data_IF_279595500722
#
_entry.id   IF_279595500722
#
_cell.length_a   1.000
_cell.length_b   1.000
_cell.length_c   1.000
_cell.angle_alpha   90.00
_cell.angle_beta   90.00
_cell.angle_gamma   90.00
#
_symmetry.space_group_name_H-M   'P 1'
#
loop_
_entity.id
_entity.type
_entity.pdbx_description
1 polymer ?
#
# COMPACT_ATOMS: atom_id res chain seq x y z
N UNK A 1 -11.72 17.11 3.91
CA UNK A 1 -12.62 16.23 4.39
C UNK A 1 -11.99 14.79 4.27
N UNK A 2 -12.07 13.96 5.20
CA UNK A 2 -11.25 12.78 5.73
C UNK A 2 -11.84 11.60 4.75
N UNK A 3 -11.13 10.66 3.91
CA UNK A 3 -11.47 9.17 3.07
C UNK A 3 -11.35 8.93 4.36
N UNK A 4 -12.59 7.80 4.79
CA UNK A 4 -12.52 6.71 5.31
C UNK A 4 -11.45 5.38 4.51
N UNK A 5 -10.97 5.23 5.38
CA UNK A 5 -9.39 4.06 4.53
C UNK A 5 -10.13 2.84 5.31
N UNK A 6 -10.43 2.22 3.57
CA UNK A 6 -11.01 0.59 4.23
C UNK A 6 -10.36 0.34 5.11
N UNK A 7 -10.76 -0.86 5.62
CA UNK A 7 -9.79 -2.01 7.10
C UNK A 7 -9.00 -3.05 5.65
N UNK A 8 -9.37 -3.12 5.10
CA UNK A 8 -8.83 -4.03 3.68
C UNK A 8 -7.71 -3.19 3.19
N UNK A 9 -7.70 -2.19 2.89
CA UNK A 9 -6.30 -1.10 2.35
C UNK A 9 -5.42 -1.01 3.43
N UNK A 10 -5.83 -0.75 4.68
CA UNK A 10 -4.89 -0.84 5.96
C UNK A 10 -4.34 -2.33 5.89
N UNK A 11 -5.14 -3.39 6.08
CA UNK A 11 -4.16 -4.60 5.88
C UNK A 11 -3.22 -5.25 4.93
N UNK A 12 -3.78 -4.17 3.98
CA UNK A 12 -2.42 -4.85 3.17
C UNK A 12 -1.10 -4.10 2.56
N UNK A 13 -1.56 -2.41 3.50
CA UNK A 13 -0.45 -1.93 3.70
C UNK A 13 0.76 -2.61 4.85
N UNK A 14 -0.21 -3.10 5.76
CA UNK A 14 0.51 -4.02 6.97
C UNK A 14 1.71 -4.89 6.05
N UNK A 15 0.54 -5.96 5.29
CA UNK A 15 1.07 -6.86 4.99
C UNK A 15 2.02 -6.45 4.06
N UNK A 16 2.38 -5.70 3.20
CA UNK A 16 3.57 -5.07 2.05
C UNK A 16 4.32 -4.70 3.43
N UNK A 17 4.38 -4.06 4.14
CA UNK A 17 5.13 -3.17 5.51
C UNK A 17 6.14 -4.27 5.98
N UNK A 18 5.24 -5.58 6.37
CA UNK A 18 6.07 -6.46 6.77
C UNK A 18 6.82 -7.70 6.22
N UNK A 19 6.44 -7.60 4.35
CA UNK A 19 6.96 -8.28 3.43
C UNK A 19 8.03 -7.69 3.08
N UNK A 20 8.11 -6.00 3.15
CA UNK A 20 9.66 -5.38 3.13
C UNK A 20 10.38 -5.09 4.02
N UNK A 21 10.02 -5.33 5.92
CA UNK A 21 11.04 -5.05 6.83
C UNK A 21 11.57 -6.69 6.74
N UNK A 22 11.04 -7.64 6.21
CA UNK A 22 11.20 -8.93 6.71
C UNK A 22 12.46 -9.40 5.47
N UNK A 23 12.31 -8.62 4.04
CA UNK A 23 13.09 -8.80 3.12
C UNK A 23 14.58 -8.36 3.78
N UNK A 24 14.48 -7.02 3.86
CA UNK A 24 15.56 -6.03 5.13
C UNK A 24 16.58 -6.61 6.04
N UNK A 25 15.60 -7.27 6.72
CA UNK A 25 16.03 -8.10 8.07
C UNK A 25 16.73 -9.37 7.08
N UNK A 26 16.53 -10.31 6.19
CA UNK A 26 17.43 -11.35 5.93
C UNK A 26 18.84 -10.57 5.14
N UNK A 27 18.72 -9.60 4.41
CA UNK A 27 19.68 -8.98 3.92
C UNK A 27 20.85 -8.58 5.13
N UNK A 28 20.52 -8.05 6.34
CA UNK A 28 20.98 -8.14 7.47
C UNK A 28 21.79 -9.38 7.99
N UNK A 29 21.04 -10.03 8.08
CA UNK A 29 20.93 -11.68 8.61
C UNK A 29 22.33 -12.23 7.66
N UNK A 30 22.28 -12.47 6.32
CA UNK A 30 23.15 -12.44 5.54
C UNK A 30 24.60 -11.90 5.66
N UNK A 31 24.40 -10.69 6.06
CA UNK A 31 25.34 -9.47 5.90
C UNK A 31 26.28 -9.70 7.55
N UNK A 32 25.67 -10.09 8.33
CA UNK A 32 26.39 -10.81 9.59
C UNK A 32 26.62 -12.21 9.71
N UNK A 33 25.97 -13.02 9.06
CA UNK A 33 26.22 -14.39 8.88
C UNK A 33 27.97 -14.13 8.06
N UNK A 34 28.10 -13.48 6.92
CA UNK A 34 29.19 -13.80 6.10
C UNK A 34 30.24 -12.92 7.19
N UNK A 35 30.26 -11.46 8.19
CA UNK A 35 31.02 -10.74 8.62
C UNK A 35 31.38 -11.60 10.11
N UNK A 36 30.49 -12.49 10.48
CA UNK A 36 30.59 -12.82 11.90
C UNK A 36 32.30 -14.32 11.59
N UNK A 37 33.30 -13.45 12.88
CA UNK A 37 34.43 -14.97 12.63
C UNK A 37 34.52 -15.57 13.34
N UNK A 38 33.20 -16.71 12.81
CA UNK A 38 33.01 -17.90 13.83
C UNK A 38 33.23 -18.95 12.77
N UNK A 39 33.60 -20.10 13.17
CA UNK A 39 33.83 -21.31 12.54
C UNK A 39 32.29 -21.58 11.54
N UNK A 40 32.23 -21.86 10.44
CA UNK A 40 31.08 -22.27 9.69
C UNK A 40 30.36 -22.85 10.28
N UNK A 41 30.49 -24.19 10.72
CA UNK A 41 29.82 -25.25 11.98
C UNK A 41 28.94 -24.55 13.12
N UNK A 42 29.74 -23.77 13.49
CA UNK A 42 28.82 -22.84 14.73
C UNK A 42 27.90 -21.82 14.76
N UNK A 43 27.73 -21.07 13.12
CA UNK A 43 27.51 -20.38 12.55
C UNK A 43 25.91 -20.44 12.50
N UNK A 44 25.45 -20.27 13.16
CA UNK A 44 23.78 -21.07 13.22
C UNK A 44 22.95 -19.77 12.09
N UNK A 45 23.09 -18.79 11.39
CA UNK A 45 22.86 -17.62 10.42
C UNK A 45 22.81 -18.93 9.30
N UNK A 46 24.10 -19.25 8.95
CA UNK A 46 24.59 -19.77 8.14
C UNK A 46 23.90 -20.86 8.09
N UNK A 47 23.74 -22.35 8.83
CA UNK A 47 22.92 -23.19 9.27
C UNK A 47 21.64 -23.00 8.58
N UNK A 48 20.84 -22.04 8.81
CA UNK A 48 19.65 -21.71 9.01
C UNK A 48 19.06 -21.01 6.97
N UNK A 49 20.49 -21.24 6.42
CA UNK A 49 20.39 -21.04 5.02
C UNK A 49 20.39 -21.71 4.18
N UNK A 50 21.21 -22.83 4.66
CA UNK A 50 21.51 -23.99 4.74
C UNK A 50 20.28 -25.25 4.08
N UNK A 51 19.66 -24.93 5.76
CA UNK A 51 17.96 -25.54 5.67
C UNK A 51 17.32 -24.98 5.36
N UNK A 52 17.27 -23.88 4.66
CA UNK A 52 16.36 -23.54 3.76
C UNK A 52 16.44 -23.78 2.12
N UNK A 53 17.82 -23.52 1.78
CA UNK A 53 18.11 -24.10 0.52
C UNK A 53 17.56 -25.46 -0.07
N UNK A 54 17.94 -26.28 1.33
CA UNK A 54 17.46 -27.67 0.97
C UNK A 54 16.41 -28.17 1.30
N UNK A 55 15.43 -27.51 1.97
CA UNK A 55 13.87 -27.48 1.97
C UNK A 55 13.57 -26.99 0.60
N UNK A 56 13.58 -25.60 0.17
CA UNK A 56 13.53 -25.33 -1.01
C UNK A 56 13.73 -26.04 -2.55
N UNK A 57 14.50 -26.90 -2.44
CA UNK A 57 15.83 -26.96 -3.22
C UNK A 57 15.65 -25.59 -4.27
N UNK A 58 16.17 -24.37 -4.07
CA UNK A 58 16.93 -23.69 -4.80
C UNK A 58 17.59 -22.79 -3.94
N UNK A 59 19.05 -22.81 -4.61
CA UNK A 59 20.74 -22.41 -4.65
C UNK A 59 20.42 -20.65 -4.10
N UNK A 60 18.89 -20.01 -3.47
CA UNK A 60 18.81 -18.37 -3.00
C UNK A 60 20.11 -18.76 -1.64
N UNK A 61 20.35 -17.43 -1.56
CA UNK A 61 21.00 -17.13 -0.16
C UNK A 61 20.16 -16.17 0.09
N UNK A 62 20.33 -16.29 1.47
CA UNK A 62 19.72 -15.31 2.68
C UNK A 62 19.49 -13.44 2.11
N UNK A 63 20.65 -13.36 1.45
CA UNK A 63 20.50 -11.66 0.67
C UNK A 63 19.94 -11.97 -0.34
N UNK A 64 19.92 -13.36 -1.46
CA UNK A 64 18.93 -12.94 -2.85
C UNK A 64 17.63 -12.78 -2.26
N UNK A 65 17.24 -14.00 -1.28
CA UNK A 65 15.94 -14.10 -0.33
C UNK A 65 15.19 -13.14 -0.21
N UNK A 66 16.38 -12.30 0.45
CA UNK A 66 15.46 -10.71 1.13
C UNK A 66 15.56 -9.76 0.43
N UNK A 67 16.22 -9.62 -0.99
CA UNK A 67 16.13 -9.24 -2.04
C UNK A 67 14.90 -9.00 -2.91
N UNK A 68 14.53 -10.37 -3.00
CA UNK A 68 12.99 -10.87 -2.87
C UNK A 68 12.31 -10.05 -2.42
N UNK A 69 12.14 -10.36 -1.28
CA UNK A 69 10.74 -10.13 -0.70
C UNK A 69 10.93 -8.78 -0.30
N UNK A 70 11.80 -7.89 -0.34
CA UNK A 70 12.24 -6.29 -0.43
C UNK A 70 11.39 -5.93 -1.53
N UNK A 71 12.27 -6.12 -2.49
CA UNK A 71 11.79 -5.47 -3.74
C UNK A 71 9.72 -6.04 -3.92
N UNK A 72 8.88 -6.96 -3.61
CA UNK A 72 7.90 -7.94 -3.47
C UNK A 72 6.92 -7.15 -2.45
N UNK A 73 7.47 -6.61 -1.53
CA UNK A 73 7.21 -5.58 -0.25
C UNK A 73 6.88 -4.26 -1.39
N UNK A 74 7.79 -3.97 -1.61
CA UNK A 74 7.74 -2.48 -1.87
C UNK A 74 6.93 -2.50 -3.05
N UNK A 75 6.86 -3.31 -4.27
CA UNK A 75 5.99 -3.34 -4.95
C UNK A 75 4.63 -3.03 -4.68
N UNK A 76 4.18 -4.25 -3.93
CA UNK A 76 2.69 -4.59 -3.62
C UNK A 76 2.68 -2.68 -3.04
N UNK A 77 3.50 -2.10 -2.19
CA UNK A 77 2.90 -0.96 -1.07
C UNK A 77 2.63 -0.01 -2.28
N UNK A 78 4.01 0.07 -3.59
CA UNK A 78 3.02 0.87 -4.86
C UNK A 78 1.85 0.47 -5.65
N UNK A 79 1.58 -0.77 -6.03
CA UNK A 79 0.64 -0.81 -6.52
C UNK A 79 -0.64 -0.81 -5.53
N UNK A 80 -0.64 -1.39 -4.39
CA UNK A 80 -2.14 -0.81 -3.70
C UNK A 80 -2.19 0.80 -3.68
N UNK A 81 -1.52 1.76 -3.47
CA UNK A 81 -0.75 2.62 -3.03
C UNK A 81 -1.72 3.39 -4.99
N UNK A 82 -1.51 2.65 -5.68
CA UNK A 82 -1.99 3.68 -7.14
C UNK A 82 -3.25 3.01 -7.09
N UNK A 83 -3.74 1.57 -6.91
CA UNK A 83 -5.41 1.54 -6.59
C UNK A 83 -5.76 2.53 -6.22
N UNK A 84 -5.59 2.44 -4.84
CA UNK A 84 -6.52 3.32 -4.08
C UNK A 84 -6.66 5.17 -4.51
N UNK A 85 -5.45 5.22 -5.47
CA UNK A 85 -5.32 7.08 -5.47
C UNK A 85 -6.69 7.09 -6.57
N UNK A 86 -6.49 6.18 -7.53
CA UNK A 86 -7.39 5.96 -8.58
C UNK A 86 -9.05 5.83 -8.06
N UNK A 87 -8.99 5.20 -6.40
CA UNK A 87 -10.55 4.79 -5.90
C UNK A 87 -10.74 6.48 -5.30
N UNK A 88 -9.86 7.23 -4.88
CA UNK A 88 -10.59 8.20 -4.23
C UNK A 88 -10.65 9.53 -5.08
N UNK A 89 -9.65 9.65 -6.28
CA UNK A 89 -10.17 10.10 -7.65
C UNK A 89 -12.02 9.85 -8.17
N UNK A 90 -12.39 9.09 -8.18
CA UNK A 90 -13.29 8.43 -8.92
C UNK A 90 -14.48 8.97 -7.74
N UNK A 91 -14.06 8.66 -6.77
CA UNK A 91 -15.03 9.35 -5.56
C UNK A 91 -15.49 10.70 -5.63
N UNK A 92 -14.27 11.51 -5.90
CA UNK A 92 -14.64 12.86 -5.60
C UNK A 92 -14.99 13.77 -6.86
N UNK A 93 -15.02 12.43 -8.20
CA UNK A 93 -15.37 13.40 -8.83
C UNK A 93 -16.80 13.04 -9.23
N UNK A 94 -16.95 11.65 -8.42
CA UNK A 94 -18.74 11.44 -8.31
C UNK A 94 -19.57 12.37 -6.85
N UNK A 95 -18.60 12.73 -6.27
CA UNK A 95 -19.06 13.61 -5.15
C UNK A 95 -19.36 15.42 -6.04
N UNK A 96 -18.40 15.98 -6.60
CA UNK A 96 -18.93 16.49 -7.38
C UNK A 96 -20.02 17.00 -8.24
N UNK A 97 -19.71 15.69 -9.11
CA UNK A 97 -21.29 15.72 -9.82
C UNK A 97 -22.41 16.03 -8.68
N UNK A 98 -22.37 15.03 -8.27
CA UNK A 98 -23.66 15.60 -6.84
C UNK A 98 -23.93 17.35 -6.16
N UNK A 99 -22.66 17.57 -6.18
CA UNK A 99 -22.80 18.87 -5.64
C UNK A 99 -23.21 19.93 -6.96
N UNK A 100 -22.91 19.77 -7.71
CA UNK A 100 -23.12 20.54 -9.08
C UNK A 100 -24.61 20.75 -9.30
N UNK A 101 -25.03 19.26 -9.11
CA UNK A 101 -26.42 19.04 -9.61
C UNK A 101 -27.07 19.75 -7.98
N UNK A 102 -26.78 19.68 -7.23
CA UNK A 102 -27.55 20.20 -5.80
C UNK A 102 -27.77 21.71 -5.65
N UNK A 103 -26.39 21.99 -5.98
CA UNK A 103 -25.87 24.05 -6.39
C UNK A 103 -27.04 24.55 -7.66
N UNK A 104 -26.91 23.62 -8.79
CA UNK A 104 -27.76 24.33 -9.68
C UNK A 104 -29.84 23.44 -9.56
N UNK A 105 -30.20 23.06 -8.62
CA UNK A 105 -31.49 23.25 -8.48
C UNK A 105 -31.97 24.14 -7.00
N UNK A 106 -30.53 24.69 -6.24
CA UNK A 106 -30.49 25.83 -5.52
C UNK A 106 -30.89 27.01 -6.62
N UNK A 107 -29.76 27.26 -7.23
CA UNK A 107 -30.38 28.71 -8.22
C UNK A 107 -31.32 28.50 -9.15
N UNK A 108 -32.06 27.28 -9.54
CA UNK A 108 -33.60 26.92 -9.87
C UNK A 108 -34.35 27.37 -9.16
N UNK A 109 -34.63 27.13 -7.99
CA UNK A 109 -35.02 27.66 -6.69
C UNK A 109 -35.35 29.12 -6.47
N UNK A 110 -34.10 29.80 -6.61
CA UNK A 110 -33.50 31.34 -6.30
C UNK A 110 -34.49 31.90 -7.48
N UNK A 111 -33.98 31.60 -9.09
CA UNK A 111 -34.10 32.06 -9.65
C UNK A 111 -36.03 32.15 -10.05
N UNK A 112 -36.47 30.85 -8.90
CA UNK A 112 -38.07 30.58 -8.99
C UNK A 112 -39.10 31.18 -8.47
N UNK A 113 -38.62 31.87 -7.08
CA UNK A 113 -38.80 32.43 -6.10
C UNK A 113 -38.59 34.20 -6.92
N UNK A 114 -37.83 34.59 -7.80
CA UNK A 114 -37.57 36.09 -8.22
C UNK A 114 -38.72 36.33 -8.68
N UNK A 115 -39.09 35.47 -9.54
CA UNK A 115 -40.18 35.44 -10.76
C UNK A 115 -41.38 35.54 -9.99
N UNK A 116 -41.89 34.85 -8.95
CA UNK A 116 -42.93 34.94 -7.99
C UNK A 116 -43.13 36.35 -7.54
N UNK A 117 -41.91 37.06 -6.96
CA UNK A 117 -42.17 38.24 -6.49
C UNK A 117 -42.55 39.23 -7.27
N UNK A 118 -41.72 39.22 -8.33
CA UNK A 118 -41.78 40.50 -9.46
C UNK A 118 -43.69 40.15 -10.49
N UNK A 119 -43.78 39.14 -10.23
CA UNK A 119 -45.40 39.07 -11.14
C UNK A 119 -47.01 39.22 -9.71
N UNK A 120 -46.48 39.71 -8.87
CA UNK A 120 -47.32 39.88 -7.34
C UNK A 120 -47.50 41.34 -6.93
N UNK A 121 -46.97 42.21 -7.68
CA UNK A 121 -47.37 43.34 -8.09
C UNK A 121 -47.83 44.31 -9.01
#
# INVERSE_FOLDING_TARGET
MKTKITKKEFAWYIVSGILAFLGITLIIFNIIGENISINPQNNWILKAEQAVMNWSNIPLNWRALGLIFFFLGVLMSVIVLLVNAKEAERIVERKLRRQARISAMEKTQEDTNVIEVETSD
#
